data_IF_662923405373
#
_entry.id   IF_662923405373
#
_cell.length_a   1.000
_cell.length_b   1.000
_cell.length_c   1.000
_cell.angle_alpha   90.00
_cell.angle_beta   90.00
_cell.angle_gamma   90.00
#
_symmetry.space_group_name_H-M   'P 1'
#
loop_
_entity.id
_entity.type
_entity.pdbx_description
1 polymer ?
#
# COMPACT_ATOMS: atom_id res chain seq x y z
N UNK A 1 -0.94 15.76 11.19
CA UNK A 1 -2.50 14.75 11.32
C UNK A 1 -3.19 15.56 9.99
N UNK A 2 -2.98 16.55 9.24
CA UNK A 2 -4.01 16.80 8.65
C UNK A 2 -3.91 16.64 6.62
N UNK A 3 -2.87 15.68 6.20
CA UNK A 3 -2.54 15.75 4.90
C UNK A 3 -3.23 14.50 4.70
N UNK A 4 -2.88 13.48 5.52
CA UNK A 4 -3.26 11.96 4.81
C UNK A 4 -5.52 11.66 4.78
N UNK A 5 -5.90 12.85 5.61
CA UNK A 5 -7.58 12.88 5.62
C UNK A 5 -7.66 13.60 4.26
N UNK A 6 -7.18 14.73 3.71
CA UNK A 6 -7.43 15.87 3.20
C UNK A 6 -7.23 14.68 1.42
N UNK A 7 -6.45 14.03 1.14
CA UNK A 7 -6.17 12.73 0.10
C UNK A 7 -8.01 11.83 0.13
N UNK A 8 -7.41 10.77 1.36
CA UNK A 8 -8.94 10.31 1.37
C UNK A 8 -10.03 10.99 1.19
N UNK A 9 -10.63 11.65 1.82
CA UNK A 9 -11.86 12.49 1.78
C UNK A 9 -11.80 13.17 0.27
N UNK A 10 -10.97 13.35 -0.52
CA UNK A 10 -11.20 13.60 -1.95
C UNK A 10 -11.32 12.38 -3.00
N UNK A 11 -10.68 11.17 -2.38
CA UNK A 11 -11.06 10.17 -2.95
C UNK A 11 -12.49 9.40 -2.70
N UNK A 12 -13.11 10.08 -1.69
CA UNK A 12 -14.46 9.15 -1.57
C UNK A 12 -15.53 10.35 -1.61
N UNK A 13 -15.30 11.52 -2.05
CA UNK A 13 -16.54 12.42 -2.50
C UNK A 13 -16.32 13.41 -3.34
N UNK A 14 -16.27 12.57 -4.46
CA UNK A 14 -16.93 13.56 -5.92
C UNK A 14 -17.80 13.13 -7.06
N UNK A 15 -17.88 11.66 -6.69
CA UNK A 15 -18.38 11.02 -7.99
C UNK A 15 -19.89 11.30 -8.82
N UNK A 16 -20.34 12.19 -8.74
CA UNK A 16 -21.59 12.55 -8.52
C UNK A 16 -21.76 14.09 -9.81
N UNK A 17 -20.95 15.23 -9.25
CA UNK A 17 -20.48 16.59 -9.83
C UNK A 17 -19.61 16.38 -11.18
N UNK A 18 -19.21 15.68 -12.10
CA UNK A 18 -17.72 16.27 -12.66
C UNK A 18 -18.15 15.63 -14.09
N UNK A 19 -19.84 15.08 -14.22
CA UNK A 19 -20.39 15.08 -15.59
C UNK A 19 -20.39 16.13 -16.01
N UNK A 20 -20.60 17.67 -15.57
CA UNK A 20 -21.54 18.40 -16.38
C UNK A 20 -20.37 20.24 -15.93
N UNK A 21 -19.30 19.57 -15.71
CA UNK A 21 -18.56 20.83 -15.43
C UNK A 21 -17.36 21.37 -16.80
N UNK A 22 -17.82 20.01 -17.72
CA UNK A 22 -16.55 19.67 -18.84
C UNK A 22 -16.53 21.28 -19.75
N UNK A 23 -16.87 22.51 -19.40
CA UNK A 23 -16.37 23.83 -20.14
C UNK A 23 -15.22 24.86 -19.39
N UNK A 24 -14.98 24.58 -18.22
CA UNK A 24 -13.94 25.27 -17.28
C UNK A 24 -12.43 24.43 -17.71
N UNK A 25 -12.09 25.37 -18.85
CA UNK A 25 -10.39 24.82 -18.98
C UNK A 25 -9.90 25.10 -17.43
N UNK A 26 -10.29 25.63 -16.64
CA UNK A 26 -9.49 25.80 -15.28
C UNK A 26 -9.46 24.35 -14.65
N UNK A 27 -10.41 23.63 -14.19
CA UNK A 27 -10.75 22.52 -13.88
C UNK A 27 -10.23 21.22 -14.22
N UNK A 28 -9.54 21.07 -15.82
CA UNK A 28 -8.68 20.47 -15.64
C UNK A 28 -7.32 20.61 -15.93
N UNK A 29 -6.69 21.74 -15.91
CA UNK A 29 -5.20 22.62 -15.22
C UNK A 29 -5.28 21.62 -13.63
N UNK A 30 -6.27 22.25 -13.11
CA UNK A 30 -6.50 22.05 -11.24
C UNK A 30 -5.87 20.64 -10.93
N UNK A 31 -6.67 19.54 -12.21
CA UNK A 31 -6.70 18.07 -12.13
C UNK A 31 -5.21 17.65 -12.17
N UNK A 32 -4.73 18.62 -13.13
CA UNK A 32 -3.46 17.78 -13.50
C UNK A 32 -2.12 18.09 -12.66
N UNK A 33 -2.63 19.42 -12.01
CA UNK A 33 -1.34 20.12 -10.63
C UNK A 33 -1.92 18.93 -9.77
N UNK A 34 -3.06 18.30 -9.06
CA UNK A 34 -2.79 17.72 -8.18
C UNK A 34 -2.28 16.10 -8.79
N UNK A 35 -2.60 15.72 -10.14
CA UNK A 35 -1.78 14.31 -10.22
C UNK A 35 -0.61 14.68 -10.03
N UNK A 36 0.20 15.56 -10.46
CA UNK A 36 1.51 15.76 -10.52
C UNK A 36 1.51 15.87 -9.19
N UNK A 37 1.12 16.44 -7.74
CA UNK A 37 1.44 16.87 -6.48
C UNK A 37 1.72 15.41 -5.81
N UNK A 38 0.43 14.30 -6.50
CA UNK A 38 0.47 13.12 -5.82
C UNK A 38 1.42 12.32 -6.28
N UNK A 39 2.03 12.37 -8.02
CA UNK A 39 3.43 11.70 -7.54
C UNK A 39 4.24 12.26 -7.40
N UNK A 40 4.61 13.45 -6.95
CA UNK A 40 5.56 13.89 -6.02
C UNK A 40 5.34 13.31 -5.00
N UNK A 41 4.19 13.32 -4.09
CA UNK A 41 4.27 12.80 -2.64
C UNK A 41 4.54 11.31 -2.79
N UNK A 42 4.34 10.53 -4.10
CA UNK A 42 4.59 9.03 -4.22
C UNK A 42 6.04 8.80 -4.14
N UNK A 43 6.83 9.73 -5.13
CA UNK A 43 7.96 9.53 -4.93
C UNK A 43 8.58 10.05 -4.03
N UNK A 44 8.48 10.48 -2.89
CA UNK A 44 8.86 10.78 -1.76
C UNK A 44 8.37 10.25 -0.26
N UNK A 45 7.48 9.47 -0.53
CA UNK A 45 6.76 8.21 0.48
C UNK A 45 7.99 6.77 -0.29
N UNK A 46 8.42 6.76 -1.40
CA UNK A 46 9.39 5.63 -1.62
C UNK A 46 10.84 6.17 -0.99
N UNK A 47 11.42 7.44 -1.14
CA UNK A 47 12.35 7.73 -0.41
C UNK A 47 12.20 7.31 1.28
N UNK A 48 11.49 7.57 1.53
CA UNK A 48 11.19 7.62 3.25
C UNK A 48 11.18 5.82 3.25
N UNK A 49 10.32 5.36 2.76
CA UNK A 49 10.41 3.81 2.66
C UNK A 49 11.81 3.00 2.73
N UNK A 50 12.59 3.69 1.73
CA UNK A 50 13.74 3.69 1.76
C UNK A 50 14.72 3.60 3.02
N UNK A 51 14.77 5.21 3.42
CA UNK A 51 15.37 4.85 4.99
C UNK A 51 14.63 4.14 6.56
N UNK A 52 13.49 3.66 6.33
CA UNK A 52 13.23 2.65 6.84
C UNK A 52 13.50 1.43 7.05
N UNK A 53 13.76 0.79 5.31
CA UNK A 53 14.28 -0.24 5.11
C UNK A 53 15.81 -0.50 5.10
N UNK A 54 16.26 0.46 5.06
CA UNK A 54 17.94 0.47 6.14
C UNK A 54 17.76 0.98 7.71
N UNK A 55 17.29 1.03 8.06
CA UNK A 55 16.86 0.69 9.78
C UNK A 55 16.55 -0.14 9.44
N UNK A 56 16.15 -1.29 9.20
CA UNK A 56 15.70 -2.90 9.14
C UNK A 56 17.26 -3.45 9.08
N UNK A 57 17.57 -2.96 7.82
CA UNK A 57 18.93 -3.55 7.35
C UNK A 57 19.82 -3.51 8.21
N UNK A 58 20.18 -2.23 9.28
CA UNK A 58 20.69 -2.05 10.41
C UNK A 58 20.25 -2.73 11.65
N UNK A 59 19.56 -3.01 11.69
CA UNK A 59 18.37 -3.97 12.73
C UNK A 59 19.37 -5.22 12.52
N UNK A 60 18.95 -5.70 11.68
CA UNK A 60 19.26 -7.01 11.33
C UNK A 60 20.72 -7.24 11.56
N UNK A 61 21.36 -6.44 11.41
CA UNK A 61 22.90 -7.00 10.85
C UNK A 61 23.50 -6.14 12.72
N UNK A 62 23.05 -5.92 13.44
CA UNK A 62 23.43 -5.63 14.96
C UNK A 62 22.65 -6.80 15.62
N UNK A 63 21.28 -7.58 15.19
CA UNK A 63 21.26 -8.74 15.77
C UNK A 63 22.15 -10.23 15.85
N UNK A 64 22.67 -10.28 14.11
CA UNK A 64 23.82 -11.06 14.19
C UNK A 64 24.79 -10.83 14.49
N UNK A 65 25.30 -9.62 14.59
CA UNK A 65 26.82 -9.40 15.92
C UNK A 65 26.29 -9.47 17.14
N UNK A 66 24.58 -9.34 17.26
CA UNK A 66 25.00 -9.80 19.34
C UNK A 66 24.45 -10.86 19.31
N UNK A 67 24.06 -11.98 18.21
CA UNK A 67 24.15 -13.45 18.30
C UNK A 67 25.49 -13.96 18.55
N UNK A 68 26.50 -13.22 17.49
CA UNK A 68 27.66 -13.96 17.57
C UNK A 68 28.43 -13.63 19.03
N UNK A 69 28.31 -12.62 19.45
CA UNK A 69 28.95 -11.79 20.63
C UNK A 69 28.11 -12.92 21.80
N UNK A 70 26.80 -13.56 21.86
CA UNK A 70 26.61 -14.39 22.51
C UNK A 70 26.90 -15.72 22.50
N UNK A 71 27.10 -16.28 21.36
CA UNK A 71 27.23 -17.43 21.26
C UNK A 71 28.80 -18.04 21.91
N UNK A 72 30.23 -16.62 21.89
CA UNK A 72 31.02 -16.60 22.38
C UNK A 72 31.27 -16.50 23.81
N UNK A 73 29.74 -15.62 24.36
CA UNK A 73 30.31 -16.14 25.84
C UNK A 73 29.96 -16.97 26.28
N UNK A 74 28.50 -17.63 25.75
CA UNK A 74 27.95 -19.07 26.17
C UNK A 74 29.30 -19.68 26.02
N UNK A 75 30.10 -20.21 24.96
CA UNK A 75 31.18 -20.85 24.68
C UNK A 75 32.66 -20.65 26.08
N UNK A 76 32.55 -19.52 26.74
CA UNK A 76 33.33 -19.24 27.36
C UNK A 76 32.64 -19.33 29.13
N UNK A 77 31.46 -19.19 29.06
CA UNK A 77 30.55 -19.80 30.19
C UNK A 77 30.81 -21.21 30.36
N UNK A 78 30.23 -22.09 29.30
CA UNK A 78 31.04 -23.58 29.61
C UNK A 78 32.51 -23.65 29.89
N UNK A 79 33.14 -23.13 29.38
CA UNK A 79 34.88 -23.12 29.50
C UNK A 79 35.38 -23.29 31.08
N UNK A 80 34.41 -21.69 31.51
CA UNK A 80 34.64 -21.64 32.81
C UNK A 80 34.36 -23.17 34.05
N UNK A 81 33.18 -22.80 33.30
CA UNK A 81 32.90 -24.16 34.29
C UNK A 81 33.65 -25.24 34.25
N UNK A 82 34.00 -25.71 33.37
CA UNK A 82 35.01 -27.02 32.62
C UNK A 82 36.21 -26.49 33.74
N UNK A 83 36.74 -25.63 33.81
CA UNK A 83 37.36 -25.56 34.87
C UNK A 83 37.39 -25.20 36.02
N UNK A 84 36.17 -25.88 37.09
CA UNK A 84 35.57 -25.53 38.21
C UNK A 84 35.62 -23.67 38.68
N UNK A 85 36.39 -22.80 37.51
CA UNK A 85 35.91 -21.55 37.82
C UNK A 85 34.70 -20.83 37.83
N UNK A 86 33.47 -20.96 39.28
CA UNK A 86 32.56 -20.99 39.37
C UNK A 86 32.14 -19.27 39.31
N UNK A 87 33.03 -18.74 40.52
CA UNK A 87 33.05 -17.28 40.31
C UNK A 87 32.82 -16.39 38.62
N UNK A 88 33.67 -16.64 37.68
CA UNK A 88 34.35 -16.09 36.30
C UNK A 88 32.88 -16.73 35.55
N UNK A 89 32.56 -18.25 35.57
CA UNK A 89 31.15 -18.33 35.21
C UNK A 89 29.91 -17.94 35.43
N UNK A 90 30.08 -17.40 36.79
CA UNK A 90 28.45 -16.52 37.20
C UNK A 90 28.75 -15.11 36.46
N UNK A 91 30.13 -14.33 36.41
CA UNK A 91 29.92 -13.13 35.54
C UNK A 91 29.76 -13.39 34.24
N UNK A 92 30.01 -14.62 33.91
CA UNK A 92 29.69 -14.54 32.23
C UNK A 92 28.48 -15.16 31.69
N UNK A 93 27.80 -15.52 33.13
CA UNK A 93 26.05 -15.68 32.55
C UNK A 93 25.45 -14.40 32.81
N UNK A 94 25.96 -13.63 33.81
CA UNK A 94 25.50 -11.99 34.00
C UNK A 94 25.48 -11.62 32.56
N UNK A 95 26.80 -11.46 32.20
CA UNK A 95 27.06 -10.84 30.49
C UNK A 95 26.03 -11.42 29.40
N UNK A 96 25.71 -12.82 29.10
CA UNK A 96 24.54 -13.46 28.31
C UNK A 96 23.48 -12.48 28.46
N UNK A 97 23.44 -12.99 30.14
CA UNK A 97 21.50 -12.30 30.38
C UNK A 97 21.67 -11.06 29.85
N UNK A 98 22.22 -10.17 29.98
CA UNK A 98 22.46 -8.56 29.60
C UNK A 98 22.34 -8.49 27.53
N UNK A 99 23.11 -9.65 26.95
CA UNK A 99 23.04 -9.24 26.09
C UNK A 99 21.80 -10.59 25.06
N UNK A 100 21.43 -11.13 25.96
CA UNK A 100 19.91 -11.89 25.42
C UNK A 100 18.75 -10.81 25.53
N UNK A 101 18.69 -9.52 26.59
CA UNK A 101 17.79 -8.95 26.38
C UNK A 101 17.55 -7.58 25.39
N UNK A 102 19.52 -7.09 25.42
CA UNK A 102 19.60 -6.67 24.24
C UNK A 102 19.19 -7.29 22.65
N UNK A 103 19.21 -8.46 22.15
CA UNK A 103 19.15 -9.21 21.42
C UNK A 103 17.23 -8.74 21.24
N UNK A 104 16.77 -9.17 22.15
CA UNK A 104 15.09 -9.13 22.41
C UNK A 104 14.62 -7.89 21.91
N UNK A 105 15.35 -6.82 22.81
CA UNK A 105 14.89 -5.69 22.03
C UNK A 105 15.30 -5.22 20.74
N UNK A 106 16.65 -5.68 20.26
CA UNK A 106 16.54 -5.41 18.77
C UNK A 106 15.85 -6.46 17.42
N UNK A 107 15.13 -7.44 18.47
CA UNK A 107 14.55 -8.16 17.47
C UNK A 107 13.36 -7.24 17.30
N UNK A 108 12.62 -7.22 18.44
CA UNK A 108 11.57 -6.29 18.52
C UNK A 108 11.19 -5.40 17.40
N UNK A 109 12.47 -4.20 17.64
CA UNK A 109 12.72 -3.06 16.81
C UNK A 109 12.66 -3.79 15.74
N UNK A 110 13.35 -4.79 15.03
CA UNK A 110 13.31 -4.95 13.47
C UNK A 110 12.08 -5.54 13.05
N UNK A 111 11.19 -6.19 14.10
CA UNK A 111 10.01 -6.84 13.56
C UNK A 111 9.10 -5.43 13.69
N UNK A 112 9.09 -4.17 14.35
CA UNK A 112 8.15 -3.16 13.74
C UNK A 112 8.73 -2.77 12.34
N UNK A 113 10.11 -2.85 12.16
CA UNK A 113 10.45 -2.06 10.46
C UNK A 113 10.13 -2.36 9.91
N UNK A 114 9.89 -4.03 10.20
CA UNK A 114 9.73 -4.63 8.81
C UNK A 114 7.59 -4.60 8.36
N UNK A 115 7.44 -4.75 9.54
CA UNK A 115 5.83 -4.54 9.65
C UNK A 115 5.63 -2.87 8.70
N UNK A 116 6.13 -1.99 9.33
CA UNK A 116 6.16 -0.45 8.69
C UNK A 116 6.79 -0.61 7.09
N UNK A 117 7.94 -1.43 6.80
CA UNK A 117 8.15 -1.40 4.79
C UNK A 117 7.32 -2.30 4.52
N UNK A 118 6.32 -3.39 4.94
CA UNK A 118 5.74 -4.28 4.44
C UNK A 118 4.43 -3.20 3.52
N UNK A 119 3.78 -2.47 5.43
CA UNK A 119 2.69 -1.27 4.86
C UNK A 119 2.93 0.08 4.21
N UNK A 120 4.09 0.08 4.02
CA UNK A 120 4.63 1.37 3.55
C UNK A 120 4.57 0.77 1.45
N UNK A 121 5.20 -0.26 1.47
CA UNK A 121 5.00 -0.70 0.00
C UNK A 121 3.62 -1.34 -0.53
N UNK A 122 2.75 -2.18 0.06
CA UNK A 122 1.29 -1.60 -0.14
C UNK A 122 0.45 -0.30 -0.17
N UNK A 123 0.93 0.47 0.70
CA UNK A 123 0.40 1.51 0.42
C UNK A 123 0.60 2.55 -0.68
N UNK A 124 2.11 2.50 -0.98
CA UNK A 124 3.09 3.13 -2.22
C UNK A 124 2.35 2.45 -3.86
N UNK A 125 2.08 1.18 -3.60
CA UNK A 125 1.71 0.45 -4.93
C UNK A 125 0.06 0.81 -5.17
N UNK A 126 -0.72 0.62 -4.08
CA UNK A 126 -1.93 1.23 -4.46
C UNK A 126 -1.97 2.64 -4.97
N UNK A 127 -1.62 3.47 -4.41
CA UNK A 127 -1.44 5.08 -4.80
C UNK A 127 -0.83 5.17 -6.14
N UNK A 128 0.38 4.55 -6.48
CA UNK A 128 0.80 3.92 -7.74
C UNK A 128 -0.44 3.45 -9.02
N UNK A 129 -1.05 2.45 -8.72
CA UNK A 129 -2.42 1.73 -9.24
C UNK A 129 -3.41 3.37 -9.89
N UNK A 130 -3.58 3.72 -8.82
CA UNK A 130 -5.02 4.90 -8.40
C UNK A 130 -4.22 6.47 -9.70
N UNK A 131 -3.05 6.20 -9.28
CA UNK A 131 -2.49 7.48 -9.67
C UNK A 131 -2.12 7.42 -11.45
N UNK A 132 -1.97 6.13 -12.12
CA UNK A 132 -2.22 5.28 -13.07
C UNK A 132 -3.38 5.78 -14.01
N UNK A 133 -4.43 5.20 -13.31
CA UNK A 133 -5.70 5.12 -13.36
C UNK A 133 -6.58 7.08 -13.75
N UNK A 134 -5.63 7.69 -12.63
CA UNK A 134 -6.23 9.03 -13.34
C UNK A 134 -5.52 9.90 -13.95
N UNK A 135 -4.48 9.44 -14.48
CA UNK A 135 -3.33 9.95 -15.74
C UNK A 135 -4.21 9.62 -16.66
N UNK A 136 -4.77 8.05 -16.84
CA UNK A 136 -5.28 7.71 -17.85
C UNK A 136 -6.41 8.56 -18.34
N UNK A 137 -7.71 8.74 -17.28
CA UNK A 137 -8.65 9.57 -17.15
C UNK A 137 -8.51 10.84 -17.87
N UNK A 138 -7.80 11.70 -17.21
CA UNK A 138 -6.85 12.99 -17.45
C UNK A 138 -6.73 12.92 -18.91
N UNK A 139 -5.95 12.23 -19.71
CA UNK A 139 -5.85 11.97 -21.02
C UNK A 139 -6.89 11.91 -21.69
N UNK A 140 -7.79 10.63 -21.15
CA UNK A 140 -9.04 10.63 -22.23
C UNK A 140 -10.02 12.07 -22.19
N UNK A 141 -9.80 12.85 -21.02
CA UNK A 141 -10.87 14.01 -20.84
C UNK A 141 -10.04 14.77 -21.98
N UNK A 142 -8.49 15.26 -21.70
CA UNK A 142 -7.95 15.98 -23.15
C UNK A 142 -8.44 15.87 -24.64
N UNK A 143 -8.14 14.42 -24.77
CA UNK A 143 -8.32 14.06 -26.38
C UNK A 143 -9.82 14.36 -26.30
N UNK A 144 -10.34 14.10 -25.40
CA UNK A 144 -11.88 14.44 -25.66
C UNK A 144 -12.28 15.67 -25.95
N UNK A 145 -11.83 16.65 -25.23
CA UNK A 145 -11.91 18.22 -25.36
C UNK A 145 -11.17 18.61 -26.50
N UNK A 146 -10.00 17.89 -27.06
CA UNK A 146 -9.46 18.29 -28.45
C UNK A 146 -10.04 18.07 -29.38
N UNK A 147 -10.55 17.04 -29.71
CA UNK A 147 -11.59 16.67 -30.63
C UNK A 147 -12.76 17.76 -30.50
N UNK A 148 -13.52 17.98 -29.39
CA UNK A 148 -14.43 19.01 -29.36
C UNK A 148 -14.39 20.26 -30.10
N UNK A 149 -13.11 20.21 -29.74
CA UNK A 149 -12.46 22.25 -30.24
C UNK A 149 -12.08 22.56 -31.52
N UNK A 150 -11.36 21.20 -31.72
CA UNK A 150 -11.57 21.16 -33.16
C UNK A 150 -12.42 21.16 -33.95
N UNK A 151 -13.28 20.06 -33.70
CA UNK A 151 -14.70 19.71 -34.17
C UNK A 151 -15.72 21.14 -34.30
N UNK A 152 -15.50 22.29 -33.43
CA UNK A 152 -16.08 23.53 -33.17
C UNK A 152 -15.26 24.67 -34.22
N UNK A 153 -14.12 24.35 -34.41
CA UNK A 153 -13.74 25.44 -35.50
C UNK A 153 -13.89 24.76 -36.80
N UNK A 154 -14.17 23.71 -36.93
CA UNK A 154 -14.27 23.14 -38.56
C UNK A 154 -15.63 23.74 -38.56
N UNK A 155 -16.56 23.50 -37.82
CA UNK A 155 -17.62 23.93 -37.96
C UNK A 155 -18.50 25.24 -38.24
N UNK A 156 -17.50 26.29 -37.29
CA UNK A 156 -17.08 27.88 -37.21
C UNK A 156 -16.78 28.46 -38.80
N UNK A 157 -15.62 27.80 -38.88
CA UNK A 157 -14.82 27.97 -40.13
C UNK A 157 -15.84 27.41 -41.85
N UNK A 158 -16.59 26.34 -41.71
CA UNK A 158 -17.49 25.94 -42.47
C UNK A 158 -18.59 26.64 -42.45
N UNK A 159 -19.30 27.60 -41.86
CA UNK A 159 -20.66 28.45 -41.18
C UNK A 159 -20.67 29.40 -42.62
N UNK A 160 -19.57 29.40 -43.79
CA UNK A 160 -20.08 30.23 -45.11
C UNK A 160 -20.93 29.40 -45.76
N UNK A 161 -21.35 27.98 -45.36
CA UNK A 161 -22.09 27.22 -46.52
C UNK A 161 -23.26 25.88 -45.44
N UNK A 162 -24.37 26.90 -45.23
CA UNK A 162 -25.84 26.08 -45.00
C UNK A 162 -25.99 24.54 -44.79
N UNK A 163 -25.53 23.76 -45.40
CA UNK A 163 -25.94 22.79 -46.05
C UNK A 163 -25.04 21.12 -45.32
N UNK A 164 -23.81 21.48 -44.72
CA UNK A 164 -23.10 20.76 -43.58
C UNK A 164 -23.19 20.27 -42.26
N UNK A 165 -24.21 21.87 -41.61
CA UNK A 165 -24.12 21.80 -40.41
C UNK A 165 -24.98 20.79 -39.47
N UNK A 166 -25.84 19.88 -40.44
CA UNK A 166 -26.39 18.82 -39.82
C UNK A 166 -25.54 17.50 -39.24
N UNK A 167 -24.71 17.04 -40.39
CA UNK A 167 -23.60 16.57 -40.27
C UNK A 167 -23.03 16.47 -39.31
N UNK A 168 -22.06 17.83 -38.96
CA UNK A 168 -21.62 18.15 -38.17
C UNK A 168 -21.89 17.69 -37.01
N UNK A 169 -23.48 18.58 -36.34
CA UNK A 169 -24.22 18.41 -35.16
C UNK A 169 -24.27 16.91 -34.96
N UNK A 170 -24.92 15.54 -36.26
CA UNK A 170 -24.76 14.50 -36.08
C UNK A 170 -23.42 14.05 -35.23
N UNK A 171 -21.96 14.21 -36.06
CA UNK A 171 -20.82 13.29 -35.67
C UNK A 171 -20.53 14.28 -33.88
N UNK A 172 -20.90 15.23 -34.03
CA UNK A 172 -20.44 15.67 -32.65
C UNK A 172 -21.56 14.99 -31.28
N UNK A 173 -22.92 14.44 -31.83
CA UNK A 173 -23.60 13.51 -30.91
C UNK A 173 -23.27 12.22 -31.13
N UNK A 174 -22.71 11.41 -32.13
CA UNK A 174 -21.92 10.19 -32.13
C UNK A 174 -20.92 10.28 -31.26
N UNK A 175 -19.57 11.38 -31.38
CA UNK A 175 -18.54 11.50 -30.39
C UNK A 175 -19.34 11.62 -28.80
N UNK A 176 -19.98 12.24 -28.68
CA UNK A 176 -21.23 12.12 -27.15
C UNK A 176 -21.16 10.77 -27.02
N UNK A 177 -22.07 9.99 -27.65
CA UNK A 177 -22.29 9.11 -27.30
C UNK A 177 -21.76 7.90 -27.14
N UNK A 178 -20.21 8.21 -27.80
CA UNK A 178 -19.64 7.02 -27.56
C UNK A 178 -18.59 7.53 -26.49
N UNK A 179 -18.23 9.01 -26.16
CA UNK A 179 -18.14 9.22 -24.78
C UNK A 179 -18.80 8.28 -23.58
N UNK A 180 -20.13 8.55 -23.98
CA UNK A 180 -21.21 8.33 -22.37
C UNK A 180 -20.65 6.88 -22.67
N UNK A 181 -20.96 6.07 -23.81
CA UNK A 181 -20.69 4.68 -23.11
C UNK A 181 -19.35 3.94 -22.76
N UNK A 182 -18.50 4.70 -23.15
CA UNK A 182 -17.41 4.39 -22.83
C UNK A 182 -16.65 4.61 -20.50
N UNK A 183 -17.67 5.95 -20.75
CA UNK A 183 -17.99 6.04 -19.36
C UNK A 183 -18.61 4.93 -18.27
N UNK A 184 -19.90 4.69 -19.05
CA UNK A 184 -20.67 3.86 -18.70
C UNK A 184 -19.51 2.47 -18.72
N UNK A 185 -18.92 1.97 -19.36
CA UNK A 185 -18.63 0.75 -19.62
C UNK A 185 -17.12 1.14 -18.39
N UNK A 186 -16.62 1.98 -18.01
CA UNK A 186 -15.45 2.00 -17.09
C UNK A 186 -16.03 1.94 -15.64
N UNK A 187 -17.21 2.50 -15.61
CA UNK A 187 -18.62 2.04 -14.33
C UNK A 187 -18.71 0.97 -13.92
N UNK A 188 -19.22 -0.23 -14.96
CA UNK A 188 -19.55 -1.02 -14.96
C UNK A 188 -18.42 -2.61 -15.05
N UNK A 189 -17.00 -1.60 -15.25
CA UNK A 189 -15.97 -2.68 -15.15
C UNK A 189 -15.31 -2.27 -13.47
N UNK A 190 -15.64 -1.37 -13.15
CA UNK A 190 -15.32 -0.95 -11.75
C UNK A 190 -15.94 -1.61 -10.56
N UNK A 191 -17.39 -1.59 -10.76
CA UNK A 191 -18.28 -1.83 -10.15
C UNK A 191 -18.29 -3.97 -10.67
N UNK A 192 -17.74 -4.46 -11.73
CA UNK A 192 -17.57 -5.74 -11.78
C UNK A 192 -16.17 -6.35 -11.39
N UNK A 193 -14.97 -5.50 -11.06
CA UNK A 193 -14.02 -5.58 -10.09
C UNK A 193 -14.19 -5.24 -8.84
N UNK A 194 -14.93 -4.72 -8.27
CA UNK A 194 -15.45 -4.80 -6.73
C UNK A 194 -16.12 -6.25 -6.52
N UNK A 195 -17.21 -6.94 -7.78
CA UNK A 195 -17.93 -7.58 -7.03
C UNK A 195 -16.70 -9.21 -7.67
N UNK A 196 -16.60 -9.33 -8.65
CA UNK A 196 -15.43 -10.97 -8.72
C UNK A 196 -14.14 -10.28 -8.97
N UNK A 197 -13.54 -9.53 -8.53
CA UNK A 197 -12.04 -9.08 -8.62
C UNK A 197 -11.36 -10.10 -7.29
N UNK A 198 -10.04 -9.75 -7.25
CA UNK A 198 -9.62 -10.79 -6.30
C UNK A 198 -9.73 -10.54 -4.65
N UNK A 199 -10.02 -9.65 -4.54
CA UNK A 199 -10.67 -8.95 -3.33
C UNK A 199 -12.13 -9.31 -2.97
N UNK A 200 -12.55 -9.88 -3.88
CA UNK A 200 -13.93 -9.84 -3.86
C UNK A 200 -14.43 -11.13 -2.88
N UNK A 201 -13.37 -12.26 -2.67
CA UNK A 201 -13.33 -13.47 -2.05
C UNK A 201 -13.03 -12.75 -0.77
N UNK A 202 -12.26 -12.57 -0.43
CA UNK A 202 -11.63 -11.97 0.77
C UNK A 202 -12.55 -11.23 1.58
N UNK A 203 -13.45 -10.21 0.58
CA UNK A 203 -14.51 -9.39 1.75
C UNK A 203 -15.78 -10.43 1.82
N UNK A 204 -16.11 -11.02 1.32
CA UNK A 204 -16.77 -11.93 1.41
C UNK A 204 -16.33 -13.30 2.72
N UNK A 205 -15.71 -13.34 2.58
CA UNK A 205 -14.95 -14.27 3.80
C UNK A 205 -14.65 -13.25 4.95
N UNK A 206 -14.14 -12.47 4.94
CA UNK A 206 -14.50 -11.36 5.92
C UNK A 206 -15.58 -11.20 6.51
N UNK A 207 -16.54 -10.74 5.84
CA UNK A 207 -18.03 -10.38 6.36
C UNK A 207 -18.54 -11.97 6.57
N UNK A 208 -18.45 -13.22 6.45
CA UNK A 208 -18.28 -14.21 6.89
C UNK A 208 -17.94 -14.23 8.69
N UNK A 209 -16.80 -13.51 8.46
CA UNK A 209 -15.54 -13.69 10.05
C UNK A 209 -14.89 -14.66 10.02
N UNK A 210 -14.64 -15.14 8.74
CA UNK A 210 -13.32 -16.17 7.76
C UNK A 210 -12.55 -15.59 7.55
N UNK A 211 -10.95 -15.39 8.47
CA UNK A 211 -10.01 -14.96 7.42
C UNK A 211 -9.00 -14.71 8.46
N UNK A 212 -7.85 -14.26 8.59
CA UNK A 212 -6.59 -14.73 9.28
C UNK A 212 -6.22 -14.29 10.86
N UNK A 213 -7.18 -13.35 11.24
CA UNK A 213 -7.37 -13.57 13.03
C UNK A 213 -7.96 -14.50 13.93
N UNK A 214 -9.09 -15.61 13.03
CA UNK A 214 -9.40 -16.78 13.24
C UNK A 214 -8.52 -17.42 13.46
N UNK A 215 -7.36 -18.15 12.30
CA UNK A 215 -6.16 -18.50 12.73
C UNK A 215 -5.50 -18.27 13.63
N UNK A 216 -5.14 -16.98 13.93
CA UNK A 216 -4.31 -16.64 14.85
C UNK A 216 -4.47 -17.29 16.59
N UNK A 217 -6.07 -16.60 16.74
CA UNK A 217 -6.74 -17.21 17.69
C UNK A 217 -6.53 -18.68 17.90
N UNK A 218 -6.51 -19.41 17.35
CA UNK A 218 -6.51 -21.17 16.79
C UNK A 218 -4.91 -21.48 17.44
N UNK A 219 -3.75 -20.97 16.91
CA UNK A 219 -2.21 -20.95 16.91
C UNK A 219 -1.93 -20.10 18.34
N UNK A 220 -2.55 -19.23 18.95
CA UNK A 220 -2.42 -18.82 19.70
C UNK A 220 -2.74 -20.12 21.24
N UNK A 221 -4.20 -20.43 20.90
CA UNK A 221 -4.92 -21.46 21.75
C UNK A 221 -3.88 -22.87 21.90
N UNK A 222 -3.29 -23.17 20.76
CA UNK A 222 -2.39 -24.17 20.59
C UNK A 222 -1.21 -24.43 21.55
N UNK A 223 -0.49 -22.80 21.27
CA UNK A 223 0.36 -22.85 21.73
C UNK A 223 0.64 -22.45 23.71
N UNK A 224 -0.83 -21.97 23.71
CA UNK A 224 -1.08 -22.43 25.53
C UNK A 224 -1.10 -23.17 25.77
N UNK A 225 -2.14 -24.25 24.96
CA UNK A 225 -2.41 -25.46 25.35
C UNK A 225 -0.74 -26.35 25.33
N UNK A 226 -0.31 -26.66 24.91
CA UNK A 226 1.52 -26.76 24.67
C UNK A 226 2.27 -26.86 25.53
N UNK A 227 2.22 -25.16 26.24
CA UNK A 227 3.03 -24.80 27.37
C UNK A 227 1.88 -25.20 28.44
N UNK A 228 0.83 -25.58 28.49
CA UNK A 228 -0.32 -25.68 30.13
C UNK A 228 0.04 -27.46 29.85
N UNK A 229 0.79 -28.39 29.17
CA UNK A 229 0.63 -30.41 29.60
C UNK A 229 2.11 -29.70 30.53
N UNK A 230 1.80 -30.50 31.50
CA UNK A 230 3.06 -31.05 32.31
C UNK A 230 4.15 -32.06 31.94
N UNK A 231 5.16 -31.75 31.81
CA UNK A 231 6.24 -32.99 31.54
C UNK A 231 6.27 -33.90 32.65
N UNK A 232 5.60 -34.96 32.25
CA UNK A 232 5.22 -35.99 33.19
C UNK A 232 6.69 -36.62 33.07
N UNK A 233 7.58 -36.51 34.16
CA UNK A 233 9.15 -37.32 34.43
C UNK A 233 8.61 -39.11 34.49
N UNK A 234 9.18 -39.46 32.84
CA UNK A 234 9.63 -41.04 32.87
C UNK A 234 10.32 -41.61 33.87
N UNK A 235 9.53 -42.16 35.02
CA UNK A 235 10.25 -43.01 35.76
C UNK A 235 9.49 -44.41 35.90
N UNK A 236 10.36 -45.44 35.17
CA UNK A 236 11.03 -46.67 35.56
C UNK A 236 11.77 -47.67 34.79
#
# INVERSE_FOLDING_TARGET
MAVFSKVLTMLRGNLREIGQSIVDGNASTIYEQEIVEATAHVAAAKNDLTAVMAKEMQAGREIERLRAELQKYEDLAVQALQKDEAGLAEEVAARVADLEVALAEQEEARAQYAAHVARLKDMIRNAEATLREHERQLAMAKTTESVYKATATISQNMGASGSKLMSAKESLERIRQRHQDLADRMQAAEVLEGEFGSKALENKLAQAGIGERASRKAEVIARLQARARPSTPDRS
#
